data_IF_152968043723
#
_entry.id   IF_152968043723
#
_cell.length_a   1.000
_cell.length_b   1.000
_cell.length_c   1.000
_cell.angle_alpha   90.00
_cell.angle_beta   90.00
_cell.angle_gamma   90.00
#
_symmetry.space_group_name_H-M   'P 1'
#
loop_
_entity.id
_entity.type
_entity.pdbx_description
1 polymer ?
#
# COMPACT_ATOMS: atom_id res chain seq x y z
N UNK A 1 2.18 56.81 28.14
CA UNK A 1 1.59 55.98 28.13
C UNK A 1 1.07 55.33 27.15
N UNK A 2 1.89 54.70 26.77
CA UNK A 2 1.90 54.10 25.02
C UNK A 2 2.54 52.77 25.48
N UNK A 3 1.42 51.61 25.30
CA UNK A 3 2.69 49.85 25.44
C UNK A 3 2.27 49.10 23.93
N UNK A 4 3.04 48.81 23.18
CA UNK A 4 2.78 48.09 21.87
C UNK A 4 2.17 46.74 22.54
N UNK A 5 1.25 46.20 22.08
CA UNK A 5 0.61 44.79 21.96
C UNK A 5 1.48 43.95 20.94
N UNK A 6 2.47 43.58 21.09
CA UNK A 6 3.47 42.21 20.04
C UNK A 6 2.08 40.75 20.28
N UNK A 7 1.37 40.95 19.02
CA UNK A 7 0.71 39.44 18.92
C UNK A 7 1.91 38.77 18.46
N UNK A 8 2.05 37.65 19.42
CA UNK A 8 1.96 36.48 19.47
C UNK A 8 1.17 35.43 18.16
N UNK A 9 1.36 35.15 17.13
CA UNK A 9 0.91 34.38 16.51
C UNK A 9 1.63 33.13 16.66
N UNK A 10 0.65 31.80 16.93
CA UNK A 10 0.57 30.63 17.13
C UNK A 10 0.94 29.96 15.87
N UNK A 11 2.01 29.13 15.86
CA UNK A 11 2.76 28.03 15.55
C UNK A 11 1.95 26.91 15.04
N UNK A 12 0.92 27.08 14.01
CA UNK A 12 -0.50 25.94 13.99
C UNK A 12 -0.23 24.80 12.41
N UNK A 13 1.22 25.29 12.35
CA UNK A 13 1.80 24.52 10.89
C UNK A 13 2.29 23.40 11.19
N UNK A 14 2.88 23.04 12.15
CA UNK A 14 4.00 21.74 12.13
C UNK A 14 3.04 20.34 12.74
N UNK A 15 1.98 20.82 13.45
CA UNK A 15 0.92 19.32 14.24
C UNK A 15 0.34 18.82 12.83
N UNK A 16 -0.33 19.82 11.84
CA UNK A 16 -1.62 19.59 10.77
C UNK A 16 -0.04 18.73 9.55
N UNK A 17 1.24 19.41 9.56
CA UNK A 17 1.91 18.71 8.05
C UNK A 17 2.24 17.37 8.81
N UNK A 18 2.50 16.98 10.45
CA UNK A 18 2.97 15.33 10.53
C UNK A 18 1.43 15.03 10.14
N UNK A 19 0.11 15.00 10.82
CA UNK A 19 -0.72 13.80 10.31
C UNK A 19 -1.04 13.85 8.91
N UNK A 20 -0.81 14.77 8.14
CA UNK A 20 -0.86 14.68 6.87
C UNK A 20 0.21 13.69 5.78
N UNK A 21 1.24 13.71 6.45
CA UNK A 21 2.22 12.83 6.48
C UNK A 21 2.11 11.53 6.49
N UNK A 22 1.28 11.52 8.23
CA UNK A 22 1.61 9.76 8.46
C UNK A 22 0.03 9.54 7.68
N UNK A 23 -0.98 10.22 7.46
CA UNK A 23 -1.65 9.96 6.62
C UNK A 23 -1.32 9.45 5.35
N UNK A 24 -0.86 10.17 4.92
CA UNK A 24 -0.10 9.71 3.14
C UNK A 24 1.09 8.03 3.32
N UNK A 25 1.63 8.24 4.08
CA UNK A 25 2.43 7.03 4.76
C UNK A 25 1.72 5.18 5.00
N UNK A 26 0.28 5.49 5.59
CA UNK A 26 -0.23 4.71 6.27
C UNK A 26 -0.84 4.29 4.52
N UNK A 27 -1.69 5.01 3.63
CA UNK A 27 -2.10 4.64 2.50
C UNK A 27 -1.03 4.42 1.62
N UNK A 28 0.17 4.55 1.70
CA UNK A 28 1.04 3.83 0.78
C UNK A 28 1.10 2.59 1.30
N UNK A 29 1.57 2.35 2.46
CA UNK A 29 1.85 1.43 3.11
C UNK A 29 0.47 0.41 2.88
N UNK A 30 -0.48 0.38 2.87
CA UNK A 30 -1.71 -0.28 3.03
C UNK A 30 -1.96 -0.97 1.21
N UNK A 31 -1.75 -0.19 0.45
CA UNK A 31 -1.56 0.07 -0.87
C UNK A 31 -0.30 -1.50 -1.35
N UNK A 32 0.48 -1.40 -0.30
CA UNK A 32 1.93 -2.08 -1.35
C UNK A 32 1.79 -3.13 -0.40
N UNK A 33 0.95 -2.93 0.97
CA UNK A 33 0.64 -4.65 1.36
C UNK A 33 -0.24 -5.08 0.58
N UNK A 34 -1.50 -4.46 0.19
CA UNK A 34 -2.57 -5.55 -0.92
C UNK A 34 -1.97 -6.10 -2.14
N UNK A 35 -1.05 -4.84 -2.56
CA UNK A 35 -0.23 -5.82 -3.69
C UNK A 35 0.65 -6.60 -3.51
N UNK A 36 1.21 -7.26 -2.20
CA UNK A 36 1.91 -8.32 -2.19
C UNK A 36 0.94 -9.44 -2.07
N UNK A 37 -0.06 -9.13 -1.27
CA UNK A 37 -1.17 -10.28 -0.61
C UNK A 37 -2.03 -10.69 -2.44
N UNK A 38 -2.12 -9.90 -3.44
CA UNK A 38 -2.76 -9.83 -4.74
C UNK A 38 -1.39 -10.67 -5.75
N UNK A 39 0.06 -10.69 -5.33
CA UNK A 39 0.31 -11.61 -6.22
C UNK A 39 1.14 -12.73 -5.67
N UNK A 40 0.33 -12.82 -4.41
CA UNK A 40 0.91 -14.47 -3.91
C UNK A 40 -0.32 -15.16 -4.40
N UNK A 41 -1.49 -14.38 -4.11
CA UNK A 41 -2.96 -15.09 -4.64
C UNK A 41 -3.07 -15.12 -6.07
N UNK A 42 -2.53 -14.37 -6.91
CA UNK A 42 -2.50 -14.92 -8.55
C UNK A 42 -1.16 -15.97 -8.13
N UNK A 43 -0.15 -15.88 -8.00
CA UNK A 43 1.11 -17.33 -8.14
C UNK A 43 0.22 -18.24 -7.53
N UNK A 44 -0.53 -18.21 -6.40
CA UNK A 44 -1.68 -19.63 -6.35
C UNK A 44 -2.30 -19.77 -7.17
N UNK A 45 -3.03 -18.85 -7.79
CA UNK A 45 -3.76 -19.06 -9.07
C UNK A 45 -3.50 -20.07 -10.13
N UNK A 46 -2.08 -19.45 -10.66
CA UNK A 46 -1.08 -19.85 -11.51
C UNK A 46 -1.13 -21.39 -11.44
N UNK A 47 -0.49 -21.63 -10.18
CA UNK A 47 0.00 -23.00 -9.87
C UNK A 47 -1.03 -24.43 -9.89
N UNK A 48 -2.51 -23.85 -10.16
CA UNK A 48 -3.70 -24.38 -9.98
C UNK A 48 -4.32 -25.33 -12.01
N UNK A 49 -3.43 -23.54 -12.74
CA UNK A 49 -3.84 -23.91 -13.90
C UNK A 49 -2.58 -24.99 -14.40
N UNK A 50 -3.25 -26.47 -15.21
CA UNK A 50 -2.18 -27.03 -15.61
C UNK A 50 -1.70 -27.05 -17.12
N UNK A 51 -0.26 -25.93 -17.33
CA UNK A 51 0.57 -26.00 -18.41
C UNK A 51 1.10 -27.25 -19.55
N UNK A 52 0.59 -28.30 -19.10
CA UNK A 52 0.64 -29.59 -19.30
C UNK A 52 2.57 -29.68 -19.25
N UNK A 53 2.70 -30.97 -19.80
CA UNK A 53 3.97 -31.69 -19.29
C UNK A 53 5.05 -31.07 -19.08
N UNK A 54 5.41 -29.93 -20.29
CA UNK A 54 6.90 -29.09 -20.60
C UNK A 54 6.85 -27.87 -19.75
N UNK A 55 5.82 -27.53 -19.00
CA UNK A 55 5.77 -26.17 -18.15
C UNK A 55 6.34 -26.06 -17.16
N UNK A 56 6.56 -27.04 -16.77
CA UNK A 56 7.05 -27.13 -14.57
C UNK A 56 8.58 -26.67 -14.88
N UNK A 57 9.24 -25.81 -15.18
CA UNK A 57 11.23 -25.48 -14.85
C UNK A 57 11.24 -24.13 -14.21
N UNK A 58 12.80 -23.97 -13.94
CA UNK A 58 12.62 -23.23 -12.68
C UNK A 58 12.58 -21.57 -13.34
N UNK A 59 12.73 -21.71 -14.77
CA UNK A 59 12.37 -20.31 -15.79
C UNK A 59 10.99 -20.20 -15.74
N UNK A 60 10.38 -21.32 -15.46
CA UNK A 60 8.65 -20.77 -16.06
C UNK A 60 8.08 -20.30 -14.93
N UNK A 61 8.68 -21.02 -13.73
CA UNK A 61 8.69 -20.96 -12.14
C UNK A 61 9.00 -18.78 -11.86
N UNK A 62 10.31 -18.42 -12.09
CA UNK A 62 10.84 -16.93 -11.74
C UNK A 62 9.84 -16.39 -13.09
N UNK A 63 9.44 -16.82 -14.22
CA UNK A 63 8.84 -15.65 -15.59
C UNK A 63 7.16 -15.43 -14.64
N UNK A 64 6.93 -16.40 -13.88
CA UNK A 64 5.43 -16.80 -13.23
C UNK A 64 5.54 -15.61 -12.37
N UNK A 65 6.39 -15.65 -11.64
CA UNK A 65 6.42 -14.83 -10.05
C UNK A 65 6.95 -13.21 -10.96
N UNK A 66 7.01 -12.91 -12.08
CA UNK A 66 7.48 -11.86 -12.17
C UNK A 66 6.25 -11.37 -13.14
N UNK A 67 5.36 -12.29 -13.04
CA UNK A 67 3.96 -12.07 -14.08
C UNK A 67 2.88 -11.60 -13.04
N UNK A 68 3.07 -12.24 -11.64
CA UNK A 68 2.03 -12.20 -10.84
C UNK A 68 2.27 -10.85 -10.44
N UNK A 69 3.60 -10.33 -9.68
CA UNK A 69 4.12 -8.92 -9.15
C UNK A 69 3.39 -8.65 -10.30
N UNK A 70 3.68 -8.69 -11.56
CA UNK A 70 3.21 -7.24 -12.80
C UNK A 70 1.36 -7.41 -12.63
N UNK A 71 0.89 -8.52 -12.94
CA UNK A 71 -0.83 -8.14 -12.52
C UNK A 71 -1.09 -7.73 -11.30
N UNK A 72 -0.25 -8.40 -10.03
CA UNK A 72 -0.61 -7.68 -8.78
C UNK A 72 -0.33 -5.52 -8.81
N UNK A 73 0.70 -5.55 -9.39
CA UNK A 73 0.32 -3.67 -9.50
C UNK A 73 -0.60 -3.46 -10.06
N UNK A 74 -0.58 -3.85 -11.02
CA UNK A 74 -1.99 -3.16 -12.20
C UNK A 74 -3.35 -3.23 -11.49
N UNK A 75 -3.46 -4.69 -10.33
CA UNK A 75 -5.15 -4.84 -10.11
C UNK A 75 -4.92 -4.00 -8.92
N UNK A 76 -4.15 -3.66 -8.13
CA UNK A 76 -3.74 -2.78 -7.11
C UNK A 76 -3.82 -1.00 -7.24
N UNK A 77 -3.63 -0.79 -8.84
CA UNK A 77 -3.66 0.14 -9.02
C UNK A 77 -5.07 0.93 -9.68
N UNK A 78 -6.32 -0.11 -9.82
CA UNK A 78 -7.65 -0.09 -10.73
C UNK A 78 -8.10 -0.55 -9.37
N UNK A 79 -7.91 -0.31 -8.19
CA UNK A 79 -9.03 -0.21 -6.84
C UNK A 79 -8.53 -1.70 -6.25
N UNK A 80 -7.94 -2.78 -6.40
CA UNK A 80 -7.17 -3.71 -5.64
C UNK A 80 -8.52 -4.46 -5.68
N UNK A 81 -8.45 -5.36 -3.89
CA UNK A 81 -9.50 -5.88 -3.70
C UNK A 81 -10.09 -5.10 -2.06
N UNK A 82 -10.11 -4.11 -1.85
CA UNK A 82 -10.68 -3.25 -1.07
C UNK A 82 -9.92 -3.21 0.53
N UNK A 83 -8.91 -4.27 0.21
CA UNK A 83 -7.33 -4.56 1.26
C UNK A 83 -7.50 -3.34 2.40
N UNK A 84 -6.64 -2.83 1.23
CA UNK A 84 -6.12 -1.46 1.64
C UNK A 84 -6.58 -0.49 3.01
N UNK A 85 -7.95 0.18 2.75
CA UNK A 85 -8.82 0.42 3.03
C UNK A 85 -9.12 0.11 4.61
N UNK A 86 -8.87 -1.29 4.93
CA UNK A 86 -9.03 -1.64 5.65
C UNK A 86 -7.92 -1.58 6.78
N UNK A 87 -6.91 -1.80 5.84
CA UNK A 87 -5.37 -1.66 6.80
C UNK A 87 -4.97 -0.14 7.29
N UNK A 88 -5.91 0.71 6.44
CA UNK A 88 -5.54 2.18 6.64
C UNK A 88 -5.90 1.90 8.28
N UNK A 89 -7.13 2.15 8.13
CA UNK A 89 -8.08 2.03 9.24
C UNK A 89 -6.64 1.25 10.18
N UNK A 90 -6.79 0.14 10.36
CA UNK A 90 -6.07 -0.25 11.70
C UNK A 90 -4.55 0.04 11.89
N UNK A 91 -3.95 0.75 10.79
CA UNK A 91 -2.52 1.23 11.17
C UNK A 91 -3.05 2.69 11.94
N UNK A 92 -4.32 3.46 11.71
CA UNK A 92 -4.68 4.71 12.05
C UNK A 92 -5.22 4.39 13.61
N UNK A 93 -5.35 3.26 13.76
CA UNK A 93 -6.26 2.58 15.15
C UNK A 93 -5.45 2.42 15.97
N UNK A 94 -4.38 1.89 15.74
CA UNK A 94 -3.16 1.05 16.84
C UNK A 94 -1.98 2.25 16.87
N UNK A 95 -2.04 3.80 16.47
CA UNK A 95 -1.72 4.64 16.83
C UNK A 95 -2.34 5.80 18.05
N UNK A 96 -3.89 5.65 18.14
CA UNK A 96 -4.25 5.98 19.39
C UNK A 96 -3.78 5.23 20.40
#
# INVERSE_FOLDING_TARGET
>A
METPKVSAGIPATSSETRASRTATEDARVSKEFETVFISQFVDQMMKTVDYGPTSGGQGAEMWRSFLSQAMAEQLSERGGLGLSANIEQMLGAYRR
#
